data_IF_609564465868
#
_entry.id   IF_609564465868
#
_cell.length_a   1.000
_cell.length_b   1.000
_cell.length_c   1.000
_cell.angle_alpha   90.00
_cell.angle_beta   90.00
_cell.angle_gamma   90.00
#
_symmetry.space_group_name_H-M   'P 1'
#
loop_
_entity.id
_entity.type
_entity.pdbx_description
1 polymer ?
#
# COMPACT_ATOMS: atom_id res chain seq x y z
N UNK A 1 2.34 -5.99 -17.94
CA UNK A 1 2.90 -5.17 -17.03
C UNK A 1 2.71 -4.91 -15.61
N UNK A 2 1.77 -5.99 -15.36
CA UNK A 2 2.01 -5.94 -13.44
C UNK A 2 1.28 -7.80 -13.42
N UNK A 3 1.83 -8.53 -12.56
CA UNK A 3 1.05 -9.31 -11.65
C UNK A 3 0.12 -8.86 -10.54
N UNK A 4 -0.97 -9.60 -10.47
CA UNK A 4 -2.10 -8.79 -9.65
C UNK A 4 -2.44 -10.50 -9.16
N UNK A 5 -2.49 -10.26 -7.93
CA UNK A 5 -3.02 -11.52 -6.80
C UNK A 5 -3.93 -11.31 -5.73
N UNK A 6 -4.59 -12.01 -5.12
CA UNK A 6 -5.59 -12.19 -4.43
C UNK A 6 -5.54 -12.73 -2.98
N UNK A 7 -4.04 -13.42 -2.83
CA UNK A 7 -3.71 -14.76 -1.99
C UNK A 7 -2.04 -13.56 -1.52
N UNK A 8 -1.95 -13.39 0.31
CA UNK A 8 -0.83 -12.73 0.41
C UNK A 8 0.10 -13.46 0.45
N UNK A 9 0.01 -14.88 0.57
CA UNK A 9 1.33 -15.61 0.68
C UNK A 9 2.11 -15.82 -1.28
N UNK A 10 0.61 -16.10 -2.09
CA UNK A 10 0.75 -15.72 -3.65
C UNK A 10 2.14 -14.45 -3.63
N UNK A 11 0.97 -12.87 -3.20
CA UNK A 11 2.03 -11.68 -3.51
C UNK A 11 3.84 -11.93 -2.84
N UNK A 12 3.27 -12.12 -1.54
CA UNK A 12 4.81 -11.91 -0.84
C UNK A 12 6.13 -12.80 -1.55
N UNK A 13 5.82 -13.99 -2.21
CA UNK A 13 6.48 -15.46 -2.50
C UNK A 13 6.92 -14.38 -3.74
N UNK A 14 6.20 -14.01 -4.79
CA UNK A 14 6.13 -13.36 -6.39
C UNK A 14 7.03 -12.42 -6.24
N UNK A 15 6.56 -11.40 -5.38
CA UNK A 15 7.55 -9.78 -5.07
C UNK A 15 8.86 -10.43 -4.32
N UNK A 16 9.16 -11.25 -3.23
CA UNK A 16 10.16 -11.40 -2.64
C UNK A 16 11.19 -11.96 -3.52
N UNK A 17 11.00 -13.26 -4.05
CA UNK A 17 11.80 -13.99 -4.85
C UNK A 17 12.15 -13.19 -6.32
N UNK A 18 11.77 -12.16 -6.73
CA UNK A 18 12.73 -11.58 -8.05
C UNK A 18 13.82 -11.69 -8.70
N UNK A 19 14.47 -11.73 -7.50
CA UNK A 19 16.02 -11.94 -7.04
C UNK A 19 16.33 -13.44 -7.85
N UNK A 20 15.51 -14.74 -7.62
CA UNK A 20 15.89 -15.66 -7.92
C UNK A 20 15.97 -15.82 -9.68
N UNK A 21 15.86 -15.25 -10.36
CA UNK A 21 15.71 -14.92 -12.04
C UNK A 21 17.57 -14.20 -12.17
N UNK A 22 18.20 -13.22 -11.06
CA UNK A 22 19.42 -12.96 -11.13
C UNK A 22 20.37 -14.00 -11.06
N UNK A 23 19.91 -14.94 -9.86
CA UNK A 23 20.83 -15.60 -9.93
C UNK A 23 20.78 -16.57 -10.41
N UNK A 24 19.86 -17.69 -11.19
CA UNK A 24 20.00 -18.19 -12.00
C UNK A 24 21.53 -17.99 -13.17
N UNK A 25 21.28 -17.10 -13.43
CA UNK A 25 22.18 -16.06 -14.53
C UNK A 25 20.75 -16.45 -15.87
N UNK A 26 20.07 -16.61 -15.61
CA UNK A 26 19.02 -15.90 -16.69
C UNK A 26 18.75 -14.96 -17.43
N UNK A 27 18.56 -14.44 -18.65
CA UNK A 27 18.35 -13.33 -18.99
C UNK A 27 19.66 -12.83 -19.10
N UNK A 28 20.74 -13.04 -19.01
CA UNK A 28 22.24 -13.29 -19.05
C UNK A 28 22.64 -12.04 -18.07
N UNK A 29 21.70 -12.71 -16.78
CA UNK A 29 22.35 -11.67 -15.26
C UNK A 29 21.25 -11.04 -15.08
N UNK A 30 20.49 -10.51 -15.98
CA UNK A 30 19.83 -9.23 -15.71
C UNK A 30 18.54 -9.45 -15.44
N UNK A 31 17.84 -10.97 -15.00
CA UNK A 31 16.94 -11.55 -14.48
C UNK A 31 15.57 -10.95 -14.89
N UNK A 32 14.26 -11.61 -14.49
CA UNK A 32 13.38 -10.86 -15.23
C UNK A 32 12.45 -9.73 -13.68
N UNK A 33 12.11 -8.90 -14.04
CA UNK A 33 11.31 -8.19 -13.09
C UNK A 33 9.88 -7.65 -13.48
N UNK A 34 8.72 -8.12 -12.74
CA UNK A 34 7.82 -7.68 -13.24
C UNK A 34 7.14 -7.06 -11.37
N UNK A 35 6.02 -5.94 -11.42
CA UNK A 35 5.80 -5.47 -10.73
C UNK A 35 4.41 -6.47 -10.26
N UNK A 36 4.68 -6.85 -8.71
CA UNK A 36 3.68 -7.56 -8.23
C UNK A 36 2.96 -6.82 -7.11
N UNK A 37 1.68 -7.14 -7.22
CA UNK A 37 0.73 -6.27 -6.35
C UNK A 37 -0.56 -7.11 -5.96
N UNK A 38 -1.07 -6.66 -5.05
CA UNK A 38 -2.58 -7.50 -4.22
C UNK A 38 -3.60 -6.68 -4.86
N UNK A 39 -4.71 -6.87 -5.06
CA UNK A 39 -5.94 -6.29 -6.14
C UNK A 39 -6.21 -5.48 -5.09
N UNK A 40 -6.61 -5.38 -3.84
CA UNK A 40 -6.99 -4.35 -2.79
C UNK A 40 -6.15 -3.48 -2.98
N UNK A 41 -5.03 -3.62 -3.39
CA UNK A 41 -3.86 -2.54 -3.10
C UNK A 41 -3.54 -1.66 -4.47
N UNK A 42 -3.79 -2.54 -6.04
CA UNK A 42 -4.85 -2.21 -7.22
C UNK A 42 -5.52 -1.39 -7.19
N UNK A 43 -6.71 -1.59 -6.65
CA UNK A 43 -8.13 -0.87 -6.71
C UNK A 43 -7.91 0.47 -6.07
N UNK A 44 -7.21 0.29 -5.14
CA UNK A 44 -6.93 1.30 -3.88
C UNK A 44 -6.01 2.37 -4.68
N UNK A 45 -4.94 2.09 -5.37
CA UNK A 45 -3.94 3.30 -6.49
C UNK A 45 -5.14 3.68 -7.76
N UNK A 46 -5.89 2.79 -7.90
CA UNK A 46 -6.64 3.44 -9.40
C UNK A 46 -8.24 4.53 -8.92
N UNK A 47 -8.28 4.11 -7.81
CA UNK A 47 -9.34 5.08 -6.74
C UNK A 47 -8.40 6.27 -5.79
N UNK A 48 -7.21 6.46 -6.36
CA UNK A 48 -6.49 7.31 -6.12
C UNK A 48 -5.89 7.59 -4.65
N UNK A 49 -5.77 6.42 -4.11
CA UNK A 49 -4.85 6.08 -2.59
C UNK A 49 -3.10 6.44 -2.72
N UNK A 50 -3.02 7.34 -1.71
CA UNK A 50 -2.03 7.63 -2.03
C UNK A 50 -0.88 6.43 -2.02
N UNK A 51 0.28 6.16 -2.90
CA UNK A 51 0.77 5.27 -2.77
C UNK A 51 1.98 5.01 -1.75
N UNK A 52 2.56 5.76 -0.93
CA UNK A 52 3.69 5.50 -0.11
C UNK A 52 2.69 5.24 1.44
N UNK A 53 1.70 6.16 1.63
CA UNK A 53 1.11 6.14 3.08
C UNK A 53 -0.20 5.29 3.02
N UNK A 54 -1.00 5.12 2.19
CA UNK A 54 -2.27 4.11 2.26
C UNK A 54 -1.54 2.81 1.57
N UNK A 55 -1.28 2.78 0.15
CA UNK A 55 -0.89 1.22 -0.62
C UNK A 55 0.55 0.63 0.04
N UNK A 56 1.35 1.89 0.84
CA UNK A 56 2.66 1.12 1.23
C UNK A 56 3.40 0.53 -0.08
N UNK A 57 3.87 0.64 -1.09
CA UNK A 57 4.56 0.16 -2.58
C UNK A 57 6.14 0.14 -2.20
N UNK A 58 6.80 1.28 -1.04
CA UNK A 58 8.10 0.86 -0.68
C UNK A 58 8.28 0.02 -0.06
N UNK A 59 7.52 -0.94 -0.32
CA UNK A 59 7.88 -2.53 0.59
C UNK A 59 7.67 -3.61 -0.31
N UNK A 60 7.54 -3.19 -1.36
CA UNK A 60 7.94 -4.25 -2.63
C UNK A 60 8.99 -4.36 -2.93
N UNK A 61 9.70 -5.48 -3.26
CA UNK A 61 10.69 -5.77 -3.94
C UNK A 61 11.02 -6.12 -5.48
N UNK A 62 9.57 -6.05 -6.11
CA UNK A 62 9.60 -6.09 -7.39
C UNK A 62 9.20 -4.43 -8.01
N UNK A 63 9.79 -4.14 -9.19
CA UNK A 63 9.51 -2.54 -9.58
C UNK A 63 8.47 -2.10 -9.62
N UNK A 64 7.68 -1.70 -8.71
CA UNK A 64 6.45 -1.21 -8.74
C UNK A 64 6.35 0.55 -9.20
N UNK A 65 7.44 1.14 -9.09
CA UNK A 65 7.46 2.37 -9.81
C UNK A 65 7.54 2.66 -11.13
N UNK A 66 7.78 1.52 -11.78
CA UNK A 66 7.51 1.40 -13.65
C UNK A 66 5.89 1.27 -13.93
N UNK A 67 5.37 0.18 -12.50
CA UNK A 67 3.48 0.56 -12.62
C UNK A 67 3.21 1.85 -12.25
N UNK A 68 3.57 2.91 -11.44
CA UNK A 68 3.02 4.05 -11.34
C UNK A 68 3.30 5.06 -12.58
N UNK A 69 4.55 4.89 -13.13
CA UNK A 69 5.08 5.90 -14.25
C UNK A 69 4.23 5.86 -14.52
N UNK A 70 3.42 4.09 -15.42
CA UNK A 70 2.07 3.98 -15.95
C UNK A 70 0.80 4.62 -15.75
N UNK A 71 0.60 4.54 -14.80
CA UNK A 71 -0.83 5.30 -14.07
C UNK A 71 -0.53 6.50 -14.01
N UNK A 72 0.27 7.02 -14.21
CA UNK A 72 0.45 8.82 -14.89
C UNK A 72 1.20 9.19 -13.05
N UNK A 73 0.99 8.57 -12.10
CA UNK A 73 1.42 8.58 -10.62
C UNK A 73 2.95 9.44 -10.77
N UNK A 74 3.22 10.74 -10.20
CA UNK A 74 4.49 10.89 -9.80
C UNK A 74 4.72 10.37 -8.52
N UNK A 75 5.61 9.08 -8.80
CA UNK A 75 6.01 8.49 -7.67
C UNK A 75 7.14 8.99 -7.00
N UNK A 76 7.91 9.84 -7.03
CA UNK A 76 9.33 10.52 -6.80
C UNK A 76 8.68 11.61 -6.39
N UNK A 77 7.77 12.83 -6.41
CA UNK A 77 7.06 13.84 -5.68
C UNK A 77 6.46 12.86 -4.38
N UNK A 78 5.69 12.33 -4.52
CA UNK A 78 4.68 11.73 -3.50
C UNK A 78 5.56 10.42 -3.01
N UNK A 79 6.90 10.21 -3.04
CA UNK A 79 8.26 9.20 -1.80
C UNK A 79 8.63 10.80 -1.21
N UNK A 80 9.16 11.77 -1.43
CA UNK A 80 9.17 12.99 -0.90
C UNK A 80 8.34 13.87 -0.31
N UNK A 81 6.95 13.62 -0.76
CA UNK A 81 6.10 14.24 0.42
C UNK A 81 6.07 12.59 1.80
N UNK A 82 6.07 11.79 1.30
CA UNK A 82 6.11 10.59 2.13
C UNK A 82 7.27 10.50 3.51
N UNK A 83 8.17 11.17 2.57
CA UNK A 83 9.47 10.81 3.60
C UNK A 83 9.45 12.08 4.96
N UNK A 84 9.09 13.62 4.13
CA UNK A 84 8.50 14.54 4.75
C UNK A 84 7.97 14.89 5.75
N UNK A 85 6.39 13.81 5.32
CA UNK A 85 5.54 13.04 6.65
C UNK A 85 6.17 12.61 7.70
N UNK A 86 7.07 11.37 7.19
CA UNK A 86 7.86 10.34 8.22
C UNK A 86 8.56 11.27 8.95
N UNK A 87 9.12 12.48 8.75
CA UNK A 87 10.48 12.83 9.46
C UNK A 87 9.60 13.91 10.71
N UNK A 88 8.07 14.43 10.10
CA UNK A 88 7.32 15.47 10.62
C UNK A 88 6.84 14.19 11.57
N UNK A 89 5.95 13.09 12.10
CA UNK A 89 6.33 12.36 12.87
C UNK A 89 7.16 11.75 13.83
N UNK A 90 8.38 11.61 13.39
CA UNK A 90 9.82 11.39 14.14
C UNK A 90 9.64 12.91 14.99
N UNK A 91 9.50 14.12 14.69
CA UNK A 91 9.82 15.05 15.36
C UNK A 91 8.40 15.55 16.33
N UNK A 92 7.31 14.43 16.11
CA UNK A 92 6.22 14.86 17.15
C UNK A 92 4.84 15.31 16.80
N UNK A 93 5.17 15.31 15.63
CA UNK A 93 3.57 15.22 14.99
C UNK A 93 2.75 14.21 15.16
N UNK A 94 1.51 14.12 15.27
CA UNK A 94 0.73 13.05 15.40
C UNK A 94 0.40 12.55 13.88
N UNK A 95 0.20 11.08 13.74
CA UNK A 95 0.23 10.13 12.46
C UNK A 95 -1.48 10.34 12.19
N UNK A 96 -1.53 10.51 11.06
CA UNK A 96 -2.84 10.32 10.31
C UNK A 96 -3.48 8.45 10.60
N UNK A 97 -4.49 8.72 10.95
CA UNK A 97 -5.20 7.70 11.28
C UNK A 97 -6.19 7.04 10.18
N UNK A 98 -6.64 6.03 9.62
CA UNK A 98 -7.37 5.78 8.50
C UNK A 98 -9.24 5.86 9.45
N UNK A 99 -9.14 5.15 10.84
CA UNK A 99 -10.01 5.33 11.51
C UNK A 99 -9.85 5.36 13.05
N UNK A 100 -10.55 6.10 13.52
CA UNK A 100 -10.64 6.07 15.15
C UNK A 100 -10.18 4.93 15.94
N UNK A 101 -8.52 5.46 16.33
CA UNK A 101 -7.73 3.91 17.14
C UNK A 101 -9.20 3.84 18.10
N UNK A 102 -9.86 3.95 19.10
CA UNK A 102 -10.93 3.35 19.54
C UNK A 102 -11.33 2.26 19.30
N UNK A 103 -11.46 2.17 17.53
CA UNK A 103 -12.41 1.04 16.83
C UNK A 103 -11.12 -0.31 17.32
N UNK A 104 -9.79 -0.22 17.13
CA UNK A 104 -8.93 -1.31 17.36
C UNK A 104 -9.18 -2.25 18.30
N UNK A 105 -9.69 -1.84 19.90
CA UNK A 105 -10.10 -2.72 20.47
C UNK A 105 -11.91 -3.30 20.58
N UNK A 106 -11.89 -4.46 20.16
CA UNK A 106 -13.36 -4.64 20.13
C UNK A 106 -13.91 -5.26 21.40
N UNK A 107 -13.74 -5.42 22.99
CA UNK A 107 -13.66 -5.84 24.03
C UNK A 107 -12.23 -6.09 24.67
N UNK A 108 -12.71 -6.56 26.01
CA UNK A 108 -11.87 -6.54 27.21
C UNK A 108 -11.37 -5.05 28.51
N UNK A 109 -10.61 -5.05 29.33
CA UNK A 109 -10.28 -4.27 29.86
C UNK A 109 -9.61 -2.82 29.11
N UNK A 110 -10.07 -1.71 28.90
CA UNK A 110 -9.96 -0.51 28.27
C UNK A 110 -10.79 -0.46 26.99
N UNK A 111 -11.98 -1.49 26.78
CA UNK A 111 -13.06 -0.63 25.83
C UNK A 111 -13.67 0.07 26.14
N UNK A 112 -13.55 1.27 25.19
CA UNK A 112 -14.96 2.23 24.93
C UNK A 112 -15.76 2.29 24.18
N UNK A 113 -16.95 1.91 24.23
CA UNK A 113 -17.96 1.85 23.55
C UNK A 113 -17.71 3.06 22.52
N UNK A 114 -17.60 3.38 21.39
CA UNK A 114 -18.02 4.50 20.75
C UNK A 114 -19.31 4.64 19.64
N UNK A 115 -20.16 5.55 20.19
CA UNK A 115 -21.77 6.01 18.95
C UNK A 115 -21.28 6.05 18.35
N UNK A 116 -22.03 4.77 17.33
CA UNK A 116 -22.36 4.78 15.99
C UNK A 116 -23.14 5.75 15.58
N UNK A 117 -22.40 6.98 14.92
CA UNK A 117 -23.35 7.46 14.06
C UNK A 117 -24.15 6.51 12.52
N UNK A 118 -25.49 6.12 13.11
CA UNK A 118 -25.77 5.65 11.61
C UNK A 118 -25.83 6.94 10.85
N UNK A 119 -25.34 6.82 10.30
CA UNK A 119 -25.82 7.61 8.67
C UNK A 119 -26.84 7.40 7.84
N UNK A 120 -28.16 8.09 8.01
CA UNK A 120 -29.12 7.85 7.14
C UNK A 120 -29.11 7.71 5.99
N UNK A 121 -29.95 7.00 4.79
CA UNK A 121 -29.49 6.30 3.31
C UNK A 121 -29.97 7.83 3.09
N UNK A 122 -29.35 8.50 1.77
CA UNK A 122 -29.27 9.61 1.27
C UNK A 122 -31.25 9.45 0.81
N UNK A 123 -31.64 10.97 0.66
CA UNK A 123 -32.93 10.76 0.40
C UNK A 123 -33.20 9.87 -1.40
N UNK A 124 -34.50 9.72 -1.26
CA UNK A 124 -34.36 9.57 -2.61
C UNK A 124 -34.72 10.32 -3.96
N UNK A 125 -34.41 10.75 -4.60
CA UNK A 125 -34.28 11.70 -5.83
C UNK A 125 -36.26 11.61 -6.62
#
# INVERSE_FOLDING_TARGET
>A
DVMIGHDTGCITTLDKNQWISKAQGSNGGAGYELPVMADCQFAALVCGADPYKVVQTHWHASPIENLLEKLGVDWRAKKAEFEAYVESIKNGATPDQLYDPRLRITSGPGFQPVTRQIIPPTPAE
#
